data_IF_087066181673
#
_entry.id   IF_087066181673
#
_cell.length_a   1.000
_cell.length_b   1.000
_cell.length_c   1.000
_cell.angle_alpha   90.00
_cell.angle_beta   90.00
_cell.angle_gamma   90.00
#
_symmetry.space_group_name_H-M   'P 1'
#
loop_
_entity.id
_entity.type
_entity.pdbx_description
1 polymer ?
#
# COMPACT_ATOMS: atom_id res chain seq x y z
N UNK A 1 11.56 -6.56 0.56
CA UNK A 1 12.28 -6.16 2.03
C UNK A 1 12.29 -4.51 1.74
N UNK A 2 13.63 -4.29 0.93
CA UNK A 2 13.76 -2.71 0.89
C UNK A 2 12.45 -1.63 0.78
N UNK A 3 11.70 -2.16 -0.04
CA UNK A 3 10.46 -1.66 -0.82
C UNK A 3 9.26 -1.32 0.35
N UNK A 4 9.03 -2.60 1.59
CA UNK A 4 8.33 -2.40 2.30
C UNK A 4 8.63 -1.23 3.49
N UNK A 5 10.19 -1.63 3.59
CA UNK A 5 10.56 -0.38 4.58
C UNK A 5 10.35 0.99 4.39
N UNK A 6 10.49 1.37 2.92
CA UNK A 6 10.38 2.62 2.82
C UNK A 6 8.54 3.31 2.62
N UNK A 7 8.10 2.28 2.42
CA UNK A 7 7.15 2.57 2.95
C UNK A 7 5.91 3.00 4.28
N UNK A 8 7.23 2.40 5.58
CA UNK A 8 6.35 2.74 7.04
C UNK A 8 6.47 4.25 6.88
N UNK A 9 7.48 5.36 6.27
CA UNK A 9 7.30 6.62 6.64
C UNK A 9 6.25 7.43 5.93
N UNK A 10 5.84 7.22 4.31
CA UNK A 10 4.63 7.18 3.70
C UNK A 10 3.26 7.17 4.73
N UNK A 11 3.42 5.59 5.69
CA UNK A 11 2.92 4.84 5.88
C UNK A 11 2.10 5.96 7.03
N UNK A 12 3.10 6.18 8.32
CA UNK A 12 2.90 6.96 9.61
C UNK A 12 2.43 8.27 9.00
N UNK A 13 2.95 9.01 7.96
CA UNK A 13 2.57 10.19 7.45
C UNK A 13 0.75 9.92 6.86
N UNK A 14 0.23 9.25 6.73
CA UNK A 14 -0.52 9.08 5.94
C UNK A 14 -1.64 8.50 7.30
N UNK A 15 -0.93 8.15 8.36
CA UNK A 15 -2.11 7.25 9.73
C UNK A 15 -2.00 9.39 10.40
N UNK A 16 -1.05 9.66 10.70
CA UNK A 16 -1.13 11.07 11.01
C UNK A 16 -2.17 12.12 10.34
N UNK A 17 -2.06 11.83 9.15
CA UNK A 17 -3.27 12.77 8.25
C UNK A 17 -5.04 12.59 8.59
N UNK A 18 -4.90 11.17 8.11
CA UNK A 18 -6.39 10.22 8.74
C UNK A 18 -6.21 10.35 9.85
N UNK A 19 -5.66 10.59 11.22
CA UNK A 19 -6.22 10.10 12.45
C UNK A 19 -6.66 11.83 12.74
N UNK A 20 -5.55 12.68 12.23
CA UNK A 20 -5.92 14.23 12.20
C UNK A 20 -7.01 15.00 11.65
N UNK A 21 -7.48 14.19 10.39
CA UNK A 21 -8.68 14.43 9.54
C UNK A 21 -9.82 13.91 10.36
N UNK A 22 -9.94 12.79 11.11
CA UNK A 22 -10.85 12.46 12.09
C UNK A 22 -11.36 13.07 13.39
N UNK A 23 -10.35 13.41 13.81
CA UNK A 23 -10.20 14.74 15.10
C UNK A 23 -11.17 15.50 14.79
N UNK A 24 -10.21 16.59 13.44
CA UNK A 24 -11.02 17.76 12.55
C UNK A 24 -12.45 17.59 12.68
N UNK A 25 -13.19 16.01 11.95
CA UNK A 25 -14.34 16.00 11.72
C UNK A 25 -15.41 15.94 13.07
N UNK A 26 -14.56 15.67 14.26
CA UNK A 26 -15.03 15.14 15.15
C UNK A 26 -15.42 15.98 16.33
N UNK A 27 -14.52 17.04 15.47
CA UNK A 27 -14.05 18.20 16.57
C UNK A 27 -15.22 19.37 16.17
N UNK A 28 -15.22 19.63 14.56
CA UNK A 28 -16.20 20.57 14.02
C UNK A 28 -17.51 20.13 13.44
N UNK A 29 -17.79 18.75 12.91
CA UNK A 29 -19.11 18.16 13.29
C UNK A 29 -19.44 17.47 14.28
N UNK A 30 -20.07 17.92 15.76
CA UNK A 30 -20.39 17.56 16.98
C UNK A 30 -21.33 16.53 17.06
N UNK A 31 -22.48 16.09 15.81
CA UNK A 31 -23.10 15.16 15.65
C UNK A 31 -22.74 14.10 15.26
N UNK A 32 -21.25 14.19 14.39
CA UNK A 32 -21.05 12.90 13.74
C UNK A 32 -20.28 11.60 14.59
N UNK A 33 -19.54 12.37 15.97
CA UNK A 33 -18.98 11.77 16.36
C UNK A 33 -18.75 12.13 18.15
N UNK A 34 -20.60 12.42 18.12
CA UNK A 34 -20.81 12.48 19.76
C UNK A 34 -19.85 11.83 20.78
N UNK A 35 -19.41 12.69 21.83
CA UNK A 35 -18.54 12.08 22.88
C UNK A 35 -18.73 10.93 23.86
N UNK A 36 -18.24 9.78 23.86
CA UNK A 36 -18.91 8.91 24.20
C UNK A 36 -18.16 8.85 25.95
N UNK A 37 -19.08 9.71 26.49
CA UNK A 37 -18.47 10.00 28.45
C UNK A 37 -18.59 8.90 29.11
N UNK A 38 -18.02 7.74 29.59
CA UNK A 38 -18.41 7.20 31.12
C UNK A 38 -17.09 6.04 30.88
N UNK A 39 -16.61 5.62 29.53
CA UNK A 39 -15.59 4.51 29.81
C UNK A 39 -14.56 4.69 30.74
N UNK A 40 -14.19 4.20 31.36
CA UNK A 40 -13.08 3.87 32.47
C UNK A 40 -11.91 3.00 31.63
N UNK A 41 -10.56 3.72 32.22
CA UNK A 41 -9.31 3.35 31.58
C UNK A 41 -9.38 1.30 31.42
N UNK A 42 -10.09 1.20 32.45
CA UNK A 42 -9.70 -0.56 32.14
C UNK A 42 -11.10 -1.11 31.09
N UNK A 43 -11.89 -0.54 31.37
CA UNK A 43 -12.95 -0.90 30.01
C UNK A 43 -12.60 -0.63 28.39
N UNK A 44 -11.55 0.51 28.68
CA UNK A 44 -10.22 0.44 26.87
C UNK A 44 -9.50 -0.55 26.83
N UNK A 45 -9.00 -1.43 27.85
CA UNK A 45 -7.88 -1.97 27.73
C UNK A 45 -9.24 -3.39 27.47
N UNK A 46 -9.85 -3.96 28.32
CA UNK A 46 -10.62 -4.79 28.34
C UNK A 46 -11.39 -4.80 26.92
N UNK A 47 -11.79 -4.03 26.27
CA UNK A 47 -12.46 -4.24 24.60
C UNK A 47 -11.43 -4.44 23.52
N UNK A 48 -9.74 -4.04 24.36
CA UNK A 48 -8.91 -4.47 23.02
C UNK A 48 -8.50 -5.85 22.79
N UNK A 49 -9.03 -6.28 24.19
CA UNK A 49 -8.38 -8.36 24.08
C UNK A 49 -9.12 -9.08 23.24
N UNK A 50 -10.63 -8.58 22.33
CA UNK A 50 -10.82 -8.79 21.23
C UNK A 50 -9.66 -8.46 19.78
N UNK A 51 -9.44 -7.51 19.65
CA UNK A 51 -8.28 -7.11 19.00
C UNK A 51 -7.06 -8.30 18.46
N UNK A 52 -6.79 -7.93 20.07
CA UNK A 52 -5.60 -8.78 20.25
C UNK A 52 -4.87 -10.04 19.36
N UNK A 53 -5.97 -10.79 18.93
CA UNK A 53 -5.41 -11.97 17.97
C UNK A 53 -5.22 -11.34 16.76
N UNK A 54 -5.93 -10.72 16.04
CA UNK A 54 -5.72 -10.02 14.95
C UNK A 54 -4.77 -9.15 14.77
N UNK A 55 -4.41 -8.38 15.56
CA UNK A 55 -3.22 -7.51 15.65
C UNK A 55 -1.46 -8.51 15.72
N UNK A 56 -1.77 -9.82 16.59
CA UNK A 56 -0.75 -10.46 16.88
C UNK A 56 -0.57 -11.37 15.59
N UNK A 57 -1.64 -11.65 14.37
CA UNK A 57 -1.06 -12.29 13.46
C UNK A 57 -0.57 -11.08 12.56
N UNK A 58 -0.97 -9.84 12.54
CA UNK A 58 -0.46 -8.81 11.57
C UNK A 58 1.32 -8.83 11.77
N UNK A 59 1.24 -8.67 13.88
CA UNK A 59 2.65 -8.58 13.92
C UNK A 59 3.73 -9.56 13.80
N UNK A 60 3.11 -10.90 13.79
CA UNK A 60 3.91 -12.76 13.11
C UNK A 60 4.01 -12.51 11.65
N UNK A 61 3.19 -12.40 10.66
CA UNK A 61 3.70 -11.61 9.16
C UNK A 61 4.55 -10.84 9.28
N UNK A 62 4.35 -9.38 10.22
CA UNK A 62 5.80 -8.45 9.40
C UNK A 62 7.19 -8.91 9.93
N UNK A 63 6.71 -10.23 11.24
CA UNK A 63 8.32 -10.03 12.24
C UNK A 63 8.78 -11.64 11.10
N UNK A 64 8.07 -11.87 10.46
CA UNK A 64 8.48 -13.19 9.38
C UNK A 64 9.06 -12.48 7.92
N UNK A 65 8.19 -11.59 7.96
CA UNK A 65 8.92 -11.21 6.08
C UNK A 65 10.09 -10.35 6.59
N UNK A 66 10.13 -9.30 7.73
CA UNK A 66 10.96 -8.68 8.34
C UNK A 66 12.43 -9.13 8.64
N UNK A 67 12.01 -10.46 9.35
CA UNK A 67 12.82 -10.64 10.45
C UNK A 67 13.87 -9.52 11.20
N UNK A 68 13.71 -9.04 11.79
CA UNK A 68 14.61 -7.27 12.67
C UNK A 68 15.97 -7.73 13.30
N UNK A 69 16.31 -9.33 13.06
CA UNK A 69 17.66 -9.42 13.59
C UNK A 69 18.40 -10.84 12.74
N UNK A 70 17.93 -10.72 11.15
CA UNK A 70 18.82 -11.28 10.12
C UNK A 70 18.27 -11.08 9.14
N UNK A 71 18.40 -12.47 8.03
CA UNK A 71 18.06 -12.19 6.97
C UNK A 71 16.36 -13.11 6.87
N UNK A 72 15.48 -12.35 6.36
CA UNK A 72 14.04 -12.44 6.13
C UNK A 72 13.65 -13.77 5.96
N UNK A 73 12.97 -13.89 7.27
CA UNK A 73 12.62 -15.81 6.99
C UNK A 73 11.80 -16.30 5.75
N UNK A 74 11.29 -15.74 5.35
CA UNK A 74 10.08 -16.04 4.26
C UNK A 74 9.83 -14.95 2.93
N UNK A 75 9.23 -15.12 2.12
CA UNK A 75 9.09 -14.15 1.21
C UNK A 75 7.27 -13.69 1.67
N UNK A 76 6.74 -12.14 1.31
CA UNK A 76 5.74 -11.88 1.29
C UNK A 76 3.94 -12.41 1.32
N UNK A 77 4.49 -13.45 0.33
CA UNK A 77 3.98 -14.50 -0.09
C UNK A 77 3.33 -15.50 0.88
N UNK A 78 4.66 -16.26 1.18
CA UNK A 78 4.76 -16.82 2.27
C UNK A 78 3.98 -16.36 3.72
N UNK A 79 4.36 -15.45 4.12
CA UNK A 79 3.72 -14.68 5.25
C UNK A 79 2.60 -14.37 5.05
N UNK A 80 1.94 -14.17 3.72
CA UNK A 80 0.26 -14.09 3.69
C UNK A 80 -0.12 -15.28 4.09
N UNK A 81 0.36 -16.31 3.11
CA UNK A 81 0.16 -18.53 3.40
C UNK A 81 -0.20 -18.68 4.93
N UNK A 82 0.95 -17.98 5.67
CA UNK A 82 0.81 -18.13 7.23
C UNK A 82 -0.31 -17.74 7.98
N UNK A 83 -0.07 -16.38 7.61
CA UNK A 83 -1.35 -15.43 8.11
C UNK A 83 -2.79 -15.87 7.96
N UNK A 84 -3.05 -16.30 6.71
CA UNK A 84 -4.43 -16.87 6.66
C UNK A 84 -4.19 -18.41 6.76
N UNK A 85 -3.66 -19.05 7.50
CA UNK A 85 -4.02 -20.05 7.89
C UNK A 85 -3.80 -19.90 9.49
N UNK A 86 -2.99 -19.01 10.00
CA UNK A 86 -3.39 -18.67 11.56
C UNK A 86 -4.79 -18.22 11.81
N UNK A 87 -5.55 -17.47 10.96
CA UNK A 87 -6.71 -16.78 10.64
C UNK A 87 -7.63 -17.76 10.54
N UNK A 88 -7.43 -19.06 9.72
CA UNK A 88 -8.32 -19.83 9.74
C UNK A 88 -8.77 -20.69 10.37
N UNK A 89 -7.41 -21.64 11.76
CA UNK A 89 -7.26 -22.40 12.67
C UNK A 89 -8.31 -21.36 13.85
N UNK A 90 -7.88 -20.21 14.17
CA UNK A 90 -8.67 -19.26 15.48
C UNK A 90 -9.83 -19.02 14.91
N UNK A 91 -10.61 -19.01 13.33
CA UNK A 91 -11.71 -19.10 12.88
C UNK A 91 -12.71 -20.80 12.96
N UNK A 92 -11.89 -21.58 13.06
CA UNK A 92 -12.18 -23.16 13.33
C UNK A 92 -12.61 -23.11 14.75
N UNK A 93 -11.52 -22.96 15.70
CA UNK A 93 -11.63 -22.84 17.09
C UNK A 93 -13.10 -21.74 17.76
N UNK A 94 -13.02 -20.98 17.09
CA UNK A 94 -14.20 -19.94 17.42
C UNK A 94 -15.42 -20.51 16.96
N UNK A 95 -15.52 -21.60 16.28
CA UNK A 95 -17.07 -22.17 15.58
C UNK A 95 -17.26 -22.17 13.99
N UNK A 96 -16.76 -21.30 13.58
CA UNK A 96 -16.71 -21.49 12.03
C UNK A 96 -17.40 -22.62 11.97
N UNK A 97 -18.56 -21.98 10.94
CA UNK A 97 -19.72 -22.95 9.99
C UNK A 97 -19.19 -22.98 8.67
N UNK A 98 -19.53 -24.35 8.19
CA UNK A 98 -19.02 -24.68 6.73
C UNK A 98 -19.64 -24.07 6.02
N UNK A 99 -20.74 -23.14 5.96
CA UNK A 99 -21.37 -22.09 5.25
C UNK A 99 -20.68 -20.50 5.15
N UNK A 100 -19.89 -20.39 6.52
CA UNK A 100 -19.13 -19.36 6.70
C UNK A 100 -17.73 -19.46 6.00
N UNK A 101 -17.21 -20.82 5.59
CA UNK A 101 -15.88 -20.54 5.24
C UNK A 101 -16.24 -20.76 3.64
N UNK A 102 -17.05 -21.47 2.99
CA UNK A 102 -17.56 -21.26 1.66
C UNK A 102 -18.05 -20.03 1.52
N UNK A 103 -18.67 -19.09 1.90
CA UNK A 103 -19.04 -17.53 1.90
C UNK A 103 -17.21 -16.99 1.78
N UNK A 104 -16.91 -16.90 2.46
CA UNK A 104 -15.21 -16.70 2.80
C UNK A 104 -14.41 -17.09 1.35
N UNK A 105 -14.58 -18.44 1.34
CA UNK A 105 -13.80 -18.70 -0.26
C UNK A 105 -14.42 -17.94 -1.39
N UNK A 106 -15.63 -18.03 -1.50
CA UNK A 106 -16.52 -17.39 -2.75
C UNK A 106 -15.83 -15.75 -2.88
N UNK A 107 -15.79 -15.30 -1.97
CA UNK A 107 -15.62 -14.17 -2.20
C UNK A 107 -13.89 -13.65 -1.85
N UNK A 108 -12.97 -14.58 -1.32
CA UNK A 108 -11.78 -14.48 -1.86
C UNK A 108 -11.27 -14.87 -3.06
N UNK A 109 -12.17 -16.09 -3.87
CA UNK A 109 -12.07 -16.16 -5.52
C UNK A 109 -12.57 -15.04 -6.54
N UNK A 110 -13.81 -14.59 -6.16
CA UNK A 110 -13.98 -13.17 -6.38
C UNK A 110 -13.19 -12.04 -6.44
N UNK A 111 -12.58 -11.62 -5.58
CA UNK A 111 -11.81 -10.85 -5.45
C UNK A 111 -10.09 -10.75 -6.04
N UNK A 112 -9.81 -12.22 -5.81
CA UNK A 112 -8.82 -12.99 -6.71
C UNK A 112 -8.67 -13.21 -7.98
N UNK A 113 -10.28 -13.01 -8.90
CA UNK A 113 -10.56 -13.07 -10.11
C UNK A 113 -10.45 -11.58 -10.73
N UNK A 114 -11.03 -10.88 -9.74
CA UNK A 114 -11.00 -9.46 -10.26
C UNK A 114 -9.84 -8.47 -10.32
N UNK A 115 -8.99 -8.74 -9.39
CA UNK A 115 -7.14 -8.24 -9.24
C UNK A 115 -6.40 -9.09 -10.82
N UNK A 116 -6.84 -10.50 -11.06
CA UNK A 116 -5.86 -10.70 -12.10
C UNK A 116 -6.41 -10.40 -13.37
N UNK A 117 -7.92 -10.10 -13.38
CA UNK A 117 -8.54 -9.25 -14.56
C UNK A 117 -8.25 -8.15 -14.98
N UNK A 118 -7.98 -7.27 -14.22
CA UNK A 118 -7.07 -5.81 -13.99
C UNK A 118 -5.74 -6.10 -14.24
N UNK A 119 -4.65 -7.15 -13.90
CA UNK A 119 -3.48 -7.58 -14.34
C UNK A 119 -3.23 -7.59 -15.87
N UNK A 120 -4.22 -8.35 -16.09
CA UNK A 120 -3.99 -9.02 -17.69
C UNK A 120 -4.94 -7.71 -18.46
N UNK A 121 -5.72 -6.76 -17.93
CA UNK A 121 -5.72 -5.93 -19.09
C UNK A 121 -4.69 -4.78 -18.88
N UNK A 122 -4.05 -4.35 -17.65
CA UNK A 122 -3.40 -3.58 -17.69
C UNK A 122 -1.55 -4.26 -18.49
N UNK A 123 -1.50 -5.41 -18.90
CA UNK A 123 -0.37 -6.08 -19.29
C UNK A 123 -0.77 -5.64 -20.64
N UNK A 124 -1.59 -5.57 -21.17
CA UNK A 124 -2.45 -5.27 -23.01
C UNK A 124 -1.79 -4.22 -23.09
N UNK A 125 -2.27 -3.46 -22.30
CA UNK A 125 -2.14 -2.25 -22.18
C UNK A 125 -0.84 -1.43 -22.29
N UNK A 126 -0.05 -1.61 -21.41
CA UNK A 126 1.63 -1.48 -21.47
C UNK A 126 2.33 -1.99 -22.36
N UNK A 127 2.16 -2.79 -23.25
CA UNK A 127 2.76 -3.15 -24.33
C UNK A 127 1.86 -2.60 -25.66
N UNK A 128 0.86 -1.93 -25.88
CA UNK A 128 0.31 -0.95 -26.55
C UNK A 128 1.20 -0.01 -26.37
N UNK A 129 1.25 1.20 -25.01
CA UNK A 129 1.66 2.25 -24.64
C UNK A 129 3.28 2.30 -24.87
N UNK A 130 4.33 1.19 -25.31
CA UNK A 130 5.42 0.93 -25.63
C UNK A 130 5.78 0.88 -26.92
N UNK A 131 4.52 0.27 -27.72
CA UNK A 131 4.75 0.17 -29.15
C UNK A 131 4.36 1.70 -30.04
N UNK A 132 3.70 2.25 -29.11
CA UNK A 132 3.34 3.73 -29.57
C UNK A 132 3.98 4.71 -28.89
N UNK A 133 5.12 4.32 -27.80
CA UNK A 133 6.57 5.40 -27.34
C UNK A 133 5.78 6.50 -26.43
N UNK A 134 4.87 5.82 -26.31
CA UNK A 134 4.29 6.72 -25.31
C UNK A 134 5.18 7.31 -24.14
N UNK A 135 5.52 6.70 -23.20
CA UNK A 135 6.08 7.32 -21.78
C UNK A 135 7.63 8.09 -22.45
N UNK A 136 7.93 7.47 -23.44
CA UNK A 136 9.16 8.32 -24.48
C UNK A 136 9.06 9.44 -24.48
N UNK A 137 7.74 9.75 -25.51
CA UNK A 137 7.23 10.92 -25.48
C UNK A 137 6.88 12.03 -24.27
N UNK A 138 6.18 11.53 -23.37
CA UNK A 138 5.54 12.13 -22.62
C UNK A 138 6.55 12.50 -21.65
N UNK A 139 8.18 11.38 -21.35
CA UNK A 139 9.18 12.11 -20.56
C UNK A 139 10.35 13.31 -20.85
N UNK A 140 10.20 13.15 -22.67
CA UNK A 140 10.74 14.48 -23.11
C UNK A 140 9.77 15.18 -22.97
N UNK A 141 8.38 15.21 -23.33
CA UNK A 141 7.57 16.27 -22.69
C UNK A 141 7.61 17.39 -21.86
N UNK A 142 8.01 16.56 -20.47
CA UNK A 142 8.47 16.61 -19.26
C UNK A 142 9.52 17.39 -19.08
N UNK A 143 10.77 16.83 -19.62
CA UNK A 143 11.99 17.05 -20.01
C UNK A 143 11.78 18.26 -20.44
N UNK A 144 11.09 18.70 -21.11
CA UNK A 144 11.14 20.44 -22.08
C UNK A 144 10.51 21.41 -20.81
N UNK A 145 9.81 20.95 -20.01
CA UNK A 145 9.33 22.04 -19.20
C UNK A 145 10.52 22.30 -18.52
N UNK A 146 10.84 23.75 -18.35
CA UNK A 146 11.97 24.16 -17.76
C UNK A 146 11.20 24.86 -16.23
N UNK A 147 10.57 23.87 -15.42
CA UNK A 147 10.26 24.03 -14.12
C UNK A 147 10.83 22.67 -13.26
N UNK A 148 10.58 23.91 -12.30
CA UNK A 148 11.93 22.27 -10.91
C UNK A 148 11.32 20.98 -10.85
N UNK A 149 12.03 20.34 -10.69
CA UNK A 149 12.04 18.90 -10.73
C UNK A 149 10.82 18.52 -9.29
N UNK A 150 10.49 19.67 -8.05
CA UNK A 150 9.67 19.49 -7.45
C UNK A 150 8.41 19.54 -7.82
N UNK A 151 8.59 20.93 -8.52
CA UNK A 151 6.76 21.32 -9.20
C UNK A 151 6.12 20.43 -10.10
N UNK A 152 6.87 19.59 -10.24
CA UNK A 152 6.77 18.89 -11.85
C UNK A 152 6.42 17.31 -10.75
N UNK A 153 7.22 17.25 -9.73
CA UNK A 153 6.31 16.02 -8.82
C UNK A 153 5.59 16.27 -8.31
N UNK A 154 5.06 17.27 -7.74
CA UNK A 154 3.60 18.21 -7.04
C UNK A 154 2.60 17.92 -7.90
N UNK A 155 3.13 18.29 -8.93
CA UNK A 155 1.69 18.48 -10.26
C UNK A 155 1.59 16.66 -10.40
N UNK A 156 2.41 15.97 -10.71
CA UNK A 156 2.16 13.89 -10.58
C UNK A 156 1.67 13.36 -9.51
N UNK A 157 1.81 14.08 -8.50
CA UNK A 157 1.21 13.43 -6.51
C UNK A 157 -0.60 14.10 -6.81
N UNK A 158 -1.23 15.30 -7.42
CA UNK A 158 -1.80 16.41 -7.66
C UNK A 158 -2.61 15.12 -8.36
N UNK A 159 -2.27 14.77 -9.78
CA UNK A 159 -2.89 14.07 -10.77
C UNK A 159 -3.10 12.57 -10.62
N UNK A 160 -2.37 11.74 -9.01
CA UNK A 160 -2.45 10.75 -8.90
C UNK A 160 -3.54 10.66 -7.54
N UNK A 161 -3.57 12.05 -7.15
CA UNK A 161 -4.80 12.12 -6.04
C UNK A 161 -6.09 12.11 -6.62
N UNK A 162 -6.05 12.74 -7.90
CA UNK A 162 -7.25 12.81 -8.60
C UNK A 162 -7.59 11.70 -9.14
N UNK A 163 -6.99 10.63 -9.85
CA UNK A 163 -7.07 9.35 -10.34
C UNK A 163 -7.27 8.93 -9.26
N UNK A 164 -6.79 8.55 -7.51
CA UNK A 164 -7.23 7.91 -6.46
C UNK A 164 -8.45 7.93 -6.35
N UNK A 165 -9.40 9.06 -6.44
CA UNK A 165 -10.57 9.48 -6.02
C UNK A 165 -11.55 8.65 -7.12
N UNK A 166 -11.42 8.03 -8.47
CA UNK A 166 -12.28 7.34 -8.95
C UNK A 166 -11.54 5.77 -8.94
N UNK A 167 -10.44 5.40 -9.00
CA UNK A 167 -9.99 4.70 -9.55
C UNK A 167 -9.28 3.85 -8.18
N UNK A 168 -9.52 2.07 -8.33
CA UNK A 168 -8.43 1.54 -7.28
C UNK A 168 -6.90 1.29 -7.58
N UNK A 169 -6.57 1.65 -6.40
CA UNK A 169 -5.23 1.58 -5.69
C UNK A 169 -4.18 0.90 -6.58
N UNK A 170 -4.62 -0.34 -6.85
CA UNK A 170 -3.76 -1.61 -7.55
C UNK A 170 -3.74 -0.91 -9.33
N UNK A 171 -5.08 -0.75 -9.02
CA UNK A 171 -5.39 -0.18 -11.02
C UNK A 171 -4.92 0.69 -11.33
N UNK A 172 -4.85 1.73 -10.52
CA UNK A 172 -4.07 3.32 -10.59
C UNK A 172 -2.19 2.86 -11.30
N UNK A 173 -1.90 2.17 -9.78
CA UNK A 173 -0.09 2.18 -9.98
C UNK A 173 0.02 1.29 -11.27
N UNK A 174 -0.87 0.19 -11.21
CA UNK A 174 -0.06 -0.58 -12.18
C UNK A 174 -0.37 0.09 -13.82
N UNK A 175 -1.68 1.22 -14.12
CA UNK A 175 -1.91 1.73 -15.48
C UNK A 175 -0.73 3.00 -15.85
N UNK A 176 -0.25 3.58 -14.91
CA UNK A 176 0.13 4.49 -14.42
C UNK A 176 1.86 4.73 -14.27
N UNK A 177 2.21 3.58 -13.89
CA UNK A 177 3.69 3.50 -13.42
C UNK A 177 4.62 3.06 -14.71
N UNK A 178 4.22 2.40 -15.65
CA UNK A 178 4.81 2.45 -17.23
C UNK A 178 5.22 3.34 -17.62
N UNK A 179 4.47 4.69 -17.41
CA UNK A 179 4.68 6.04 -17.90
C UNK A 179 4.95 7.42 -17.11
N UNK A 180 4.98 6.90 -15.71
CA UNK A 180 5.55 7.81 -14.85
C UNK A 180 6.76 7.57 -14.49
N UNK A 181 7.20 6.31 -14.75
CA UNK A 181 8.54 5.88 -14.16
C UNK A 181 9.59 6.53 -14.98
N UNK A 182 9.65 6.50 -15.88
CA UNK A 182 10.63 6.75 -16.87
C UNK A 182 10.65 8.36 -17.28
N UNK A 183 9.67 9.23 -16.82
CA UNK A 183 9.68 10.46 -16.31
C UNK A 183 10.25 11.40 -15.33
N UNK A 184 9.86 10.57 -13.68
CA UNK A 184 10.59 10.82 -13.01
C UNK A 184 11.81 10.53 -12.80
N UNK A 185 11.92 9.32 -13.36
CA UNK A 185 13.49 8.18 -13.31
C UNK A 185 14.77 9.93 -14.57
N UNK A 186 14.19 10.63 -15.80
CA UNK A 186 14.14 11.40 -16.45
C UNK A 186 14.91 12.77 -15.89
N UNK A 187 13.71 12.76 -14.80
CA UNK A 187 13.78 14.37 -13.60
C UNK A 187 15.00 14.35 -12.87
N UNK A 188 15.08 13.09 -12.68
CA UNK A 188 16.61 12.80 -11.78
C UNK A 188 18.00 12.71 -12.05
N UNK A 189 17.87 12.92 -13.71
CA UNK A 189 19.71 12.48 -14.56
C UNK A 189 19.67 11.21 -14.72
N UNK A 190 18.98 10.55 -14.74
CA UNK A 190 19.06 9.24 -15.13
C UNK A 190 19.58 8.47 -14.12
N UNK A 191 20.06 9.13 -13.11
CA UNK A 191 20.61 8.24 -11.69
C UNK A 191 19.79 7.39 -11.19
N UNK A 192 19.76 6.27 -11.69
CA UNK A 192 19.38 5.14 -10.71
C UNK A 192 19.44 5.50 -8.92
N UNK A 193 18.33 5.68 -8.72
CA UNK A 193 17.96 5.94 -6.83
C UNK A 193 19.20 5.88 -6.11
N UNK A 194 20.81 5.86 -6.37
CA UNK A 194 22.02 5.48 -5.79
C UNK A 194 22.12 6.43 -4.83
N UNK A 195 21.90 7.32 -5.09
CA UNK A 195 22.12 8.94 -4.32
C UNK A 195 21.26 8.72 -3.09
N UNK A 196 20.10 8.45 -3.35
CA UNK A 196 19.17 7.95 -2.35
C UNK A 196 19.57 7.01 -1.04
N UNK A 197 20.59 5.96 -1.95
CA UNK A 197 20.39 4.34 -1.30
C UNK A 197 21.59 4.74 -0.47
N UNK A 198 22.58 6.10 -0.70
CA UNK A 198 24.11 6.23 0.10
C UNK A 198 23.96 7.29 0.94
N UNK A 199 22.39 8.14 1.12
CA UNK A 199 22.08 9.17 2.29
C UNK A 199 21.15 8.24 3.31
N UNK A 200 20.77 6.93 3.00
CA UNK A 200 20.28 5.81 3.65
C UNK A 200 20.73 4.60 4.13
N UNK A 201 22.47 4.81 3.53
CA UNK A 201 23.65 3.69 3.93
C UNK A 201 22.79 2.43 3.42
N UNK A 202 22.29 2.51 2.21
CA UNK A 202 22.01 1.44 1.46
C UNK A 202 22.66 1.11 0.19
N UNK A 203 23.62 0.98 0.32
CA UNK A 203 24.78 0.30 -1.11
C UNK A 203 24.54 -0.58 -1.13
N UNK A 204 24.12 -1.42 -2.48
CA UNK A 204 24.21 -2.15 -3.08
C UNK A 204 23.19 -2.50 -4.18
N UNK A 205 23.85 -2.23 -5.40
CA UNK A 205 23.13 -3.21 -6.88
C UNK A 205 21.94 -4.00 -6.76
N UNK A 206 21.16 -3.21 -7.33
CA UNK A 206 19.57 -4.53 -7.95
C UNK A 206 20.17 -4.64 -9.22
N UNK A 207 21.14 -5.96 -9.63
CA UNK A 207 21.00 -6.04 -11.01
C UNK A 207 19.10 -6.72 -11.52
#
# INVERSE_FOLDING_TARGET
>A
GKLLLAGFIPGAVSALVYGGLIVCIAVYFKNVGPPVSGFTWKERFESLAPAFPIVAVIIIIIFFVYNPFGDAWGTPTEGGAIGAFIVFLMAIYRGMRIKQLKEALLETAKLTIMIFTIIWGVLIYVRFLGFAKLPDAFSSWITSLDMSPVLILVCILLGYAVLGMFMDAIGMLLLTLPVVYPAVMALNGGETVSAADSAFGMSGTMC
#
